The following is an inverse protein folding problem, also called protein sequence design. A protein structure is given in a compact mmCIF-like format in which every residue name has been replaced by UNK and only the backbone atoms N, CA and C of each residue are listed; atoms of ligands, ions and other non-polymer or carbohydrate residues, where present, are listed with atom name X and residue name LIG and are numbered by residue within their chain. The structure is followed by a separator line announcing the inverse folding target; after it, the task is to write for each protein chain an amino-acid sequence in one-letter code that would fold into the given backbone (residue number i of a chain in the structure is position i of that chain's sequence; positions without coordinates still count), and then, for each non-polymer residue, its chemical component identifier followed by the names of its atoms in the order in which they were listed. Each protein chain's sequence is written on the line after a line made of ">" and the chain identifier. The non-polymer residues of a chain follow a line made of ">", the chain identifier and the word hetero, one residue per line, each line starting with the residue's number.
data_IF_872614744401
#
_entry.id   IF_872614744401
#
_cell.length_a   1.000
_cell.length_b   1.000
_cell.length_c   1.000
_cell.angle_alpha   90.00
_cell.angle_beta   90.00
_cell.angle_gamma   90.00
#
_symmetry.space_group_name_H-M   'P 1'
#
loop_
_entity.id
_entity.type
_entity.pdbx_description
1 polymer ?
#
# COMPACT_ATOMS: atom_id res chain seq x y z
N UNK A 1 1.44 -19.86 -5.26
CA UNK A 1 0.72 -19.30 -4.36
C UNK A 1 1.46 -18.05 -3.44
N UNK A 2 0.72 -16.99 -3.77
CA UNK A 2 1.39 -15.66 -3.24
C UNK A 2 0.81 -15.48 -1.54
N UNK A 3 2.01 -15.14 -0.72
CA UNK A 3 1.76 -13.93 0.69
C UNK A 3 1.67 -13.17 0.55
N UNK A 4 0.21 -12.52 1.12
CA UNK A 4 0.16 -11.07 1.01
C UNK A 4 0.28 -10.97 2.63
N UNK A 5 0.56 -9.48 2.60
CA UNK A 5 -0.33 -8.63 3.89
C UNK A 5 -0.77 -7.08 3.70
N UNK A 6 -1.81 -7.01 4.46
CA UNK A 6 -2.40 -5.49 4.12
C UNK A 6 -1.73 -4.30 5.07
N UNK A 7 -1.22 -3.21 4.95
CA UNK A 7 -0.52 -2.39 5.10
C UNK A 7 -1.35 -1.43 6.66
N UNK A 8 -2.80 -1.45 6.43
CA UNK A 8 -3.39 -1.17 7.71
C UNK A 8 -2.97 -2.14 8.94
N UNK A 9 -2.07 -3.29 8.78
CA UNK A 9 -1.44 -4.18 10.09
C UNK A 9 -0.59 -3.56 11.03
N UNK A 10 -0.21 -2.41 9.90
CA UNK A 10 0.76 -1.10 10.66
C UNK A 10 0.50 0.40 10.53
N UNK A 11 -0.12 0.85 9.69
CA UNK A 11 -0.50 2.10 9.04
C UNK A 11 -1.86 2.64 8.30
N UNK A 12 -2.89 3.33 8.70
CA UNK A 12 -3.76 4.45 8.35
C UNK A 12 -3.43 5.61 8.45
N UNK A 13 -3.57 6.43 7.66
CA UNK A 13 -3.28 6.31 5.91
C UNK A 13 -2.37 5.72 5.64
N UNK A 14 -2.22 4.86 4.34
CA UNK A 14 -0.89 4.42 3.73
C UNK A 14 -0.46 5.81 2.67
N UNK A 15 0.52 6.47 3.23
CA UNK A 15 0.76 7.56 2.41
C UNK A 15 2.32 6.89 1.82
N UNK A 16 2.97 7.50 0.77
CA UNK A 16 3.97 7.16 -0.15
C UNK A 16 5.50 6.98 0.84
N UNK A 17 5.82 7.96 2.15
CA UNK A 17 6.34 7.88 3.14
C UNK A 17 6.60 6.71 3.70
N UNK A 18 4.93 5.72 3.88
CA UNK A 18 5.03 4.93 4.57
C UNK A 18 5.09 3.66 4.00
N UNK A 19 4.90 3.94 2.91
CA UNK A 19 5.09 2.70 1.57
C UNK A 19 6.39 2.38 1.28
N UNK A 20 7.30 3.60 1.84
CA UNK A 20 8.49 3.33 1.58
C UNK A 20 9.30 2.49 2.71
N UNK A 21 8.97 3.00 4.00
CA UNK A 21 9.72 2.47 5.13
C UNK A 21 9.11 0.98 5.34
N UNK A 22 7.38 0.43 4.62
CA UNK A 22 6.81 -0.80 4.36
C UNK A 22 7.42 -1.50 3.71
N UNK A 23 7.86 -1.40 2.36
CA UNK A 23 8.07 -2.55 1.50
C UNK A 23 9.38 -2.94 1.62
N UNK A 24 10.59 -2.72 2.25
CA UNK A 24 11.92 -3.35 2.84
C UNK A 24 11.30 -4.40 3.67
N UNK A 25 10.41 -3.87 4.69
CA UNK A 25 10.42 -4.71 6.28
C UNK A 25 8.99 -5.76 5.28
N UNK A 26 7.81 -6.04 4.45
CA UNK A 26 7.39 -6.66 4.33
C UNK A 26 7.63 -7.51 3.52
N UNK A 27 9.29 -7.36 2.57
CA UNK A 27 9.74 -8.05 1.68
C UNK A 27 10.68 -8.84 2.61
N UNK A 28 11.33 -8.50 3.75
CA UNK A 28 12.24 -9.04 4.74
C UNK A 28 11.59 -10.05 5.51
N UNK A 29 10.26 -10.18 5.91
CA UNK A 29 9.19 -10.92 6.34
C UNK A 29 8.94 -11.99 5.59
N UNK A 30 9.48 -11.62 4.49
CA UNK A 30 8.82 -12.79 3.41
C UNK A 30 7.70 -12.99 3.03
N UNK A 31 6.88 -11.98 2.76
CA UNK A 31 5.70 -11.63 1.70
C UNK A 31 6.32 -11.65 0.50
N UNK A 32 5.30 -11.83 -0.12
CA UNK A 32 5.54 -12.28 -2.27
C UNK A 32 4.75 -10.72 -2.76
N UNK A 33 3.48 -10.61 -1.27
CA UNK A 33 2.60 -9.28 -2.14
C UNK A 33 1.98 -8.44 -0.68
N UNK A 34 2.11 -7.36 -1.31
CA UNK A 34 1.12 -6.58 -0.33
C UNK A 34 -0.02 -5.53 -0.80
N UNK A 35 -1.07 -5.41 0.03
CA UNK A 35 -2.22 -4.96 -0.46
C UNK A 35 -2.06 -3.47 0.58
N UNK A 36 -2.80 -2.31 -0.59
CA UNK A 36 -2.20 -1.12 0.22
C UNK A 36 -3.78 -0.22 0.40
N UNK A 37 -4.29 0.23 1.26
CA UNK A 37 -5.65 0.27 1.98
C UNK A 37 -5.13 1.87 1.17
N UNK A 38 -6.02 2.40 0.61
CA UNK A 38 -6.63 3.84 -0.01
C UNK A 38 -7.75 4.11 0.94
N UNK A 39 -7.51 5.71 1.79
CA UNK A 39 -8.37 6.06 2.54
C UNK A 39 -8.80 7.50 1.76
N UNK A 40 -7.95 8.11 1.04
CA UNK A 40 -8.02 9.36 0.37
C UNK A 40 -6.96 8.70 -1.42
N UNK A 41 -8.03 9.71 -2.42
CA UNK A 41 -7.24 9.75 -3.41
C UNK A 41 -5.58 10.31 -3.42
N UNK A 42 -5.59 11.31 -2.80
CA UNK A 42 -4.36 11.67 -2.42
C UNK A 42 -2.87 11.72 -1.45
N UNK A 43 -3.53 10.53 -0.43
CA UNK A 43 -2.82 9.70 0.36
C UNK A 43 -1.04 9.28 -0.58
N UNK A 44 -1.06 9.06 -1.44
CA UNK A 44 -0.31 8.24 -2.17
C UNK A 44 0.01 8.51 -3.32
N UNK A 45 1.10 9.12 -3.85
CA UNK A 45 1.66 9.19 -5.11
C UNK A 45 1.86 7.57 -5.59
N UNK A 46 0.44 7.35 -6.21
CA UNK A 46 0.63 5.63 -7.13
C UNK A 46 2.05 5.72 -7.79
N UNK A 47 3.12 6.45 -8.93
CA UNK A 47 3.48 6.28 -9.32
C UNK A 47 5.01 6.12 -8.95
N UNK A 48 5.12 7.19 -7.69
CA UNK A 48 6.35 6.14 -6.59
C UNK A 48 6.24 5.18 -6.00
N UNK A 49 5.12 5.36 -5.62
CA UNK A 49 4.61 3.85 -4.39
C UNK A 49 4.71 2.37 -5.78
N UNK A 50 4.17 2.93 -6.81
CA UNK A 50 4.67 1.38 -7.71
C UNK A 50 6.23 1.51 -8.11
N UNK A 51 7.13 2.09 -7.99
CA UNK A 51 8.27 2.28 -8.44
C UNK A 51 9.25 0.99 -6.89
N UNK A 52 8.49 2.10 -5.63
CA UNK A 52 9.08 1.74 -4.55
C UNK A 52 8.97 -0.14 -4.23
N UNK A 53 7.53 -0.20 -4.42
CA UNK A 53 7.24 -1.80 -4.64
C UNK A 53 7.77 -2.46 -5.57
N UNK A 54 7.71 -2.18 -6.98
CA UNK A 54 8.72 -2.95 -7.88
C UNK A 54 10.39 -3.19 -7.51
N UNK A 55 11.02 -2.03 -7.01
CA UNK A 55 11.96 -2.27 -6.61
C UNK A 55 12.63 -3.33 -5.31
N UNK A 56 11.30 -3.90 -4.67
CA UNK A 56 11.12 -4.73 -3.48
C UNK A 56 11.40 -6.15 -4.07
N UNK A 57 10.34 -6.01 -5.82
CA UNK A 57 10.17 -7.35 -6.07
C UNK A 57 8.86 -7.68 -5.39
N UNK A 58 7.99 -7.31 -5.18
CA UNK A 58 6.57 -7.24 -4.41
C UNK A 58 5.60 -7.45 -5.11
N UNK A 59 4.45 -7.99 -5.42
CA UNK A 59 3.83 -7.89 -6.34
C UNK A 59 2.11 -6.78 -5.28
N UNK A 60 1.20 -6.05 -5.71
CA UNK A 60 0.74 -5.13 -5.56
C UNK A 60 -1.08 -5.39 -5.72
N UNK A 61 -1.81 -5.29 -4.28
CA UNK A 61 -3.22 -4.76 -4.76
C UNK A 61 -3.40 -3.82 -3.96
N UNK A 62 -4.82 -2.98 -4.32
CA UNK A 62 -5.16 -2.02 -3.50
C UNK A 62 -6.73 -2.62 -3.15
N UNK A 63 -7.32 -1.97 -1.52
CA UNK A 63 -8.30 -1.73 -0.99
C UNK A 63 -8.87 -0.96 -0.96
N UNK A 64 -9.71 -0.02 -0.32
CA UNK A 64 -10.37 1.00 -0.18
C UNK A 64 -11.68 1.16 1.06
N UNK A 65 -10.81 2.01 2.02
CA UNK A 65 -12.49 2.37 2.96
C UNK A 65 -13.10 3.55 2.35
N UNK A 66 -14.46 3.30 2.02
CA UNK A 66 -15.18 4.73 1.68
C UNK A 66 -16.45 4.54 2.65
N UNK A 67 -15.65 5.44 3.80
CA UNK A 67 -16.88 5.97 4.24
C UNK A 67 -17.63 7.32 3.56
N UNK A 68 -18.47 7.79 4.33
CA UNK A 68 -19.63 8.99 3.27
C UNK A 68 -18.74 10.17 3.61
N UNK A 69 -17.69 10.82 4.03
CA UNK A 69 -17.15 11.71 3.94
C UNK A 69 -15.59 11.37 3.07
N UNK A 70 -15.38 10.33 2.68
CA UNK A 70 -14.33 9.98 1.22
C UNK A 70 -14.91 9.77 -0.08
N UNK A 71 -14.70 9.91 -0.75
CA UNK A 71 -15.18 10.11 -2.46
C UNK A 71 -14.06 9.85 -3.20
N UNK A 72 -14.05 8.55 -4.22
CA UNK A 72 -12.88 8.28 -5.08
C UNK A 72 -13.09 9.31 -6.31
N UNK A 73 -14.16 9.95 -6.77
CA UNK A 73 -14.39 10.94 -7.87
C UNK A 73 -14.91 11.97 -7.52
N UNK A 74 -14.67 12.79 -6.41
CA UNK A 74 -14.54 13.88 -6.24
C UNK A 74 -13.18 14.94 -6.00
#
# INVERSE_FOLDING_TARGET
>A
MNFGVNTWVWVSPTTTERLAELAPKVKAMGFDWIEVGIESTDDLDYAEGGKILAEHGLGISVCAAMGPDRDLIH
#
